data_IF_986002719027
#
_entry.id   IF_986002719027
#
_cell.length_a   1.000
_cell.length_b   1.000
_cell.length_c   1.000
_cell.angle_alpha   90.00
_cell.angle_beta   90.00
_cell.angle_gamma   90.00
#
_symmetry.space_group_name_H-M   'P 1'
#
loop_
_entity.id
_entity.type
_entity.pdbx_description
1 polymer ?
#
# COMPACT_ATOMS: atom_id res chain seq x y z
N UNK A 1 -32.88 -27.00 2.18
CA UNK A 1 -31.74 -26.96 1.59
C UNK A 1 -31.08 -25.78 1.54
N UNK A 2 -31.27 -24.71 2.71
CA UNK A 2 -30.04 -23.70 2.63
C UNK A 2 -28.43 -23.63 3.33
N UNK A 3 -28.30 -25.19 4.11
CA UNK A 3 -27.33 -25.68 4.44
C UNK A 3 -26.20 -26.17 3.67
N UNK A 4 -27.03 -26.81 2.46
CA UNK A 4 -26.24 -27.54 1.67
C UNK A 4 -25.37 -26.07 0.92
N UNK A 5 -25.65 -25.46 0.65
CA UNK A 5 -25.38 -23.85 -0.47
C UNK A 5 -24.04 -23.39 0.36
N UNK A 6 -24.24 -23.09 1.84
CA UNK A 6 -22.99 -22.43 2.72
C UNK A 6 -22.03 -22.95 2.49
N UNK A 7 -21.89 -24.82 2.32
CA UNK A 7 -20.73 -25.76 2.47
C UNK A 7 -20.27 -25.49 1.28
N UNK A 8 -21.16 -25.64 0.52
CA UNK A 8 -20.41 -25.38 -1.14
C UNK A 8 -19.86 -24.16 -1.52
N UNK A 9 -20.54 -22.88 -0.67
CA UNK A 9 -19.59 -21.59 -0.96
C UNK A 9 -18.14 -22.00 -0.26
N UNK A 10 -18.09 -22.36 0.86
CA UNK A 10 -17.05 -22.52 1.89
C UNK A 10 -15.77 -23.15 1.11
N UNK A 11 -16.12 -24.38 0.67
CA UNK A 11 -15.27 -24.89 -0.31
C UNK A 11 -14.62 -24.48 -1.05
N UNK A 12 -15.55 -23.66 -2.39
CA UNK A 12 -15.38 -23.38 -3.45
C UNK A 12 -14.10 -21.85 -3.33
N UNK A 13 -14.73 -21.13 -1.66
CA UNK A 13 -13.58 -19.97 -1.32
C UNK A 13 -12.47 -20.72 -1.20
N UNK A 14 -12.39 -21.89 -0.62
CA UNK A 14 -10.92 -22.55 -0.05
C UNK A 14 -10.50 -23.12 -1.16
N UNK A 15 -11.06 -23.19 -2.37
CA UNK A 15 -10.66 -23.93 -3.24
C UNK A 15 -9.26 -23.03 -4.77
N UNK A 16 -10.58 -21.40 -4.17
CA UNK A 16 -10.04 -20.02 -5.05
C UNK A 16 -9.10 -19.78 -4.30
N UNK A 17 -8.96 -20.07 -2.35
CA UNK A 17 -7.60 -19.40 -1.51
C UNK A 17 -6.34 -20.34 -1.88
N UNK A 18 -6.70 -21.85 -2.46
CA UNK A 18 -5.54 -22.92 -2.75
C UNK A 18 -5.03 -22.14 -3.98
N UNK A 19 -5.76 -21.32 -4.99
CA UNK A 19 -5.37 -21.83 -6.13
C UNK A 19 -4.39 -19.59 -6.62
N UNK A 20 -4.26 -18.67 -6.03
CA UNK A 20 -3.82 -17.57 -5.36
C UNK A 20 -2.82 -17.55 -4.92
N UNK A 21 -1.68 -17.58 -5.63
CA UNK A 21 -0.37 -17.84 -4.62
C UNK A 21 -0.06 -16.03 -4.26
N UNK A 22 -0.19 -16.23 -2.68
CA UNK A 22 0.35 -15.49 -1.61
C UNK A 22 1.20 -14.59 -1.94
N UNK A 23 2.12 -14.97 -2.44
CA UNK A 23 3.33 -13.66 -3.26
C UNK A 23 3.04 -12.97 -4.19
N UNK A 24 1.63 -13.18 -5.15
CA UNK A 24 1.03 -12.26 -6.26
C UNK A 24 -0.05 -10.97 -4.91
N UNK A 25 -1.17 -11.58 -4.09
CA UNK A 25 -1.64 -10.66 -3.41
C UNK A 25 -1.33 -9.73 -2.81
N UNK A 26 0.43 -10.35 -1.84
CA UNK A 26 1.47 -9.30 -1.44
C UNK A 26 2.05 -8.49 -1.97
N UNK A 27 2.34 -8.54 -3.36
CA UNK A 27 2.64 -7.48 -4.24
C UNK A 27 1.69 -6.48 -4.56
N UNK A 28 0.59 -7.36 -4.97
CA UNK A 28 -0.73 -6.26 -5.53
C UNK A 28 -1.12 -5.27 -4.11
N UNK A 29 -0.99 -5.70 -3.04
CA UNK A 29 -1.70 -5.45 -1.46
C UNK A 29 -0.29 -3.73 -2.03
N UNK A 30 1.14 -4.32 -1.94
CA UNK A 30 2.17 -3.18 -2.11
C UNK A 30 2.07 -2.03 -2.78
N UNK A 31 1.45 -2.94 -3.87
CA UNK A 31 1.23 -1.54 -5.36
C UNK A 31 0.54 -0.60 -4.85
N UNK A 32 -1.03 -0.98 -4.26
CA UNK A 32 -2.01 -0.35 -4.10
C UNK A 32 -2.04 0.60 -2.73
N UNK A 33 -0.65 0.52 -1.50
CA UNK A 33 -0.65 1.16 -0.61
C UNK A 33 0.19 2.36 -1.64
N UNK A 34 1.69 1.85 -2.34
CA UNK A 34 2.01 3.15 -3.23
C UNK A 34 0.94 3.97 -3.63
N UNK A 35 0.54 3.73 -4.18
CA UNK A 35 -0.77 4.53 -5.23
C UNK A 35 -1.46 5.59 -4.18
N UNK A 36 -1.65 5.01 -3.05
CA UNK A 36 -2.58 6.12 -2.05
C UNK A 36 -1.39 6.64 -1.57
N UNK A 37 -0.07 6.38 -1.33
CA UNK A 37 0.93 7.50 -0.83
C UNK A 37 1.19 8.46 -1.87
N UNK A 38 0.87 7.83 -3.27
CA UNK A 38 1.53 9.28 -4.02
C UNK A 38 0.06 9.97 -4.58
N UNK A 39 -1.04 9.40 -4.25
CA UNK A 39 -2.42 9.78 -4.62
C UNK A 39 -2.24 11.45 -2.93
N UNK A 40 -1.81 10.76 -1.66
CA UNK A 40 -1.75 12.03 -1.05
C UNK A 40 -1.05 13.02 -1.00
N UNK A 41 0.22 12.45 -1.36
CA UNK A 41 1.47 13.39 -1.92
C UNK A 41 0.98 14.62 -2.82
N UNK A 42 0.63 13.91 -3.80
CA UNK A 42 -0.14 14.54 -5.13
C UNK A 42 -1.36 16.03 -4.07
N UNK A 43 -2.47 15.44 -3.22
CA UNK A 43 -3.03 16.15 -3.09
C UNK A 43 -2.30 17.53 -2.04
N UNK A 44 -1.02 16.90 -1.16
CA UNK A 44 -0.94 17.85 -0.19
C UNK A 44 0.32 18.91 -1.33
N UNK A 45 0.62 18.81 -2.40
CA UNK A 45 1.22 19.65 -3.11
C UNK A 45 0.47 20.53 -3.59
N UNK A 46 -1.41 19.92 -4.09
CA UNK A 46 -2.20 20.86 -4.42
C UNK A 46 -2.30 21.82 -3.43
N UNK A 47 -2.93 21.59 -2.13
CA UNK A 47 -3.23 22.29 -0.77
C UNK A 47 -2.10 23.23 -1.17
N UNK A 48 -0.89 22.96 -0.66
CA UNK A 48 0.19 23.75 -0.60
C UNK A 48 0.73 24.83 -2.07
N UNK A 49 0.15 24.39 -3.20
CA UNK A 49 0.04 25.23 -4.30
C UNK A 49 -1.25 26.18 -3.55
N UNK A 50 -2.29 25.82 -3.50
CA UNK A 50 -3.43 26.96 -3.25
C UNK A 50 -3.29 27.95 -1.89
N UNK A 51 -2.47 27.92 -0.98
CA UNK A 51 -2.41 28.38 -0.12
C UNK A 51 -0.92 29.66 -0.36
N UNK A 52 -0.27 29.14 -1.10
CA UNK A 52 1.11 29.50 -1.81
C UNK A 52 -0.03 30.84 -2.62
N UNK A 53 -0.80 30.31 -3.18
CA UNK A 53 -1.48 31.49 -4.43
C UNK A 53 -2.44 32.64 -3.49
N UNK A 54 -2.52 31.98 -2.25
CA UNK A 54 -3.86 32.73 -1.55
C UNK A 54 -2.73 33.96 -0.78
N UNK A 55 -1.26 33.73 -0.53
CA UNK A 55 -0.22 33.97 0.57
C UNK A 55 0.13 35.55 -1.06
N UNK A 56 0.52 35.12 -2.12
CA UNK A 56 0.28 36.02 -3.06
C UNK A 56 -0.53 36.48 -3.29
N UNK A 57 -1.94 36.87 -2.69
CA UNK A 57 -2.99 37.29 -3.14
C UNK A 57 -3.51 38.45 -2.05
N UNK A 58 -2.84 38.14 -1.16
CA UNK A 58 -2.71 38.60 0.63
C UNK A 58 -1.80 39.88 0.03
N UNK A 59 -0.54 39.17 0.10
CA UNK A 59 0.64 40.78 -0.26
C UNK A 59 0.04 41.65 -1.81
N UNK A 60 -0.64 40.98 -2.44
CA UNK A 60 -1.35 42.26 -3.48
C UNK A 60 -1.55 42.98 -2.95
N UNK A 61 -3.27 42.63 -2.04
CA UNK A 61 -4.14 43.50 -1.26
C UNK A 61 -3.23 44.43 -0.27
N UNK A 62 -2.23 43.86 0.39
CA UNK A 62 -1.04 44.50 1.27
C UNK A 62 -0.65 45.72 0.44
N UNK A 63 -0.59 45.50 -0.56
CA UNK A 63 0.55 46.74 -1.65
C UNK A 63 -0.40 47.57 -2.14
N UNK A 64 -1.88 47.03 -2.73
CA UNK A 64 -3.11 48.15 -2.87
C UNK A 64 -3.57 49.01 -1.50
N UNK A 65 -3.35 48.51 -0.46
CA UNK A 65 -4.51 49.07 0.99
C UNK A 65 -3.12 49.81 1.10
N UNK A 66 -1.21 49.58 0.84
CA UNK A 66 -0.65 50.80 1.34
C UNK A 66 -0.69 51.91 0.38
N UNK A 67 -0.94 51.61 -1.08
CA UNK A 67 -0.67 53.03 -1.93
C UNK A 67 -2.34 53.89 -1.46
N UNK A 68 -3.27 52.61 -1.57
CA UNK A 68 -4.53 53.75 -0.64
C UNK A 68 -4.28 54.61 0.45
N UNK A 69 -3.72 53.98 1.52
CA UNK A 69 -3.05 54.94 2.35
C UNK A 69 -2.75 55.99 1.81
N UNK A 70 -1.50 55.81 1.04
CA UNK A 70 -0.82 56.92 0.72
C UNK A 70 -1.44 57.75 0.37
N UNK A 71 -2.39 57.49 -0.74
CA UNK A 71 -3.65 58.62 -1.58
C UNK A 71 -4.28 59.48 -0.47
N UNK A 72 -4.34 58.82 0.36
CA UNK A 72 -5.59 59.54 1.56
C UNK A 72 -4.78 60.16 2.30
N UNK A 73 -3.26 60.43 2.73
CA UNK A 73 -2.83 61.26 3.21
C UNK A 73 -2.06 62.65 2.11
N UNK A 74 -1.94 62.33 0.73
CA UNK A 74 -1.88 63.22 -0.22
C UNK A 74 -2.74 64.19 -0.27
N UNK A 75 -4.21 63.48 0.02
CA UNK A 75 -5.57 63.98 -0.77
C UNK A 75 -5.92 65.06 0.62
N UNK A 76 -5.85 64.54 1.77
CA UNK A 76 -5.64 65.45 2.93
C UNK A 76 -5.11 66.66 3.33
N UNK A 77 -3.11 66.72 2.99
CA UNK A 77 -2.36 67.41 2.60
C UNK A 77 -2.68 68.09 1.63
N UNK A 78 -3.89 68.02 0.55
CA UNK A 78 -3.95 68.95 -0.70
C UNK A 78 -5.46 69.64 0.13
N UNK A 79 -5.77 69.09 1.10
CA UNK A 79 -7.72 69.75 1.30
C UNK A 79 -8.43 69.41 0.34
N UNK A 80 -8.27 68.21 -0.23
CA UNK A 80 -9.18 67.21 -0.83
C UNK A 80 -9.83 66.15 0.26
N UNK A 81 -10.83 66.22 1.00
CA UNK A 81 -11.38 65.70 2.20
C UNK A 81 -12.44 64.26 1.04
N UNK A 82 -12.84 64.99 0.20
CA UNK A 82 -13.90 64.09 -0.48
C UNK A 82 -12.81 62.82 -1.25
N UNK A 83 -11.85 63.19 -2.15
CA UNK A 83 -10.97 61.95 -2.25
C UNK A 83 -10.08 61.34 -1.26
N UNK A 84 -9.64 61.48 -0.37
CA UNK A 84 -9.34 61.21 0.90
C UNK A 84 -10.48 60.14 1.60
N UNK A 85 -11.48 60.35 1.53
CA UNK A 85 -12.43 59.61 2.03
C UNK A 85 -12.58 58.27 1.29
N UNK A 86 -12.92 58.95 0.02
CA UNK A 86 -12.95 57.54 -0.84
C UNK A 86 -11.89 56.54 -1.14
N UNK A 87 -10.79 57.14 -1.18
CA UNK A 87 -9.34 56.45 -0.88
C UNK A 87 -9.23 55.32 0.41
N UNK A 88 -9.82 56.14 1.48
CA UNK A 88 -10.00 55.20 2.55
C UNK A 88 -10.98 53.88 2.44
N UNK A 89 -12.13 54.56 2.39
CA UNK A 89 -13.87 53.35 2.31
C UNK A 89 -13.06 52.29 1.10
N UNK A 90 -12.28 52.68 0.02
CA UNK A 90 -11.69 51.16 -1.00
C UNK A 90 -10.49 50.87 0.01
N UNK A 91 -9.75 51.33 0.88
CA UNK A 91 -8.81 50.87 1.63
C UNK A 91 -9.89 49.67 2.58
N UNK A 92 -10.79 50.20 3.05
CA UNK A 92 -11.40 49.34 4.15
C UNK A 92 -11.85 48.35 3.38
N UNK A 93 -12.51 48.00 2.89
CA UNK A 93 -13.07 47.28 1.59
C UNK A 93 -11.85 46.09 1.47
N UNK A 94 -10.60 46.29 1.07
CA UNK A 94 -9.32 45.30 0.23
C UNK A 94 -8.78 44.82 1.98
N UNK A 95 -8.70 45.61 3.24
CA UNK A 95 -8.62 44.89 4.57
C UNK A 95 -9.73 44.07 4.74
N UNK A 96 -10.75 44.02 4.74
CA UNK A 96 -11.96 43.15 4.30
C UNK A 96 -11.77 42.21 4.28
N UNK A 97 -11.57 42.07 2.66
CA UNK A 97 -11.08 40.94 1.28
C UNK A 97 -9.73 40.08 2.30
N UNK A 98 -9.01 41.22 2.52
CA UNK A 98 -7.50 40.57 3.07
C UNK A 98 -7.63 39.56 4.46
N UNK A 99 -8.62 40.08 4.99
CA UNK A 99 -8.76 39.03 6.36
C UNK A 99 -9.76 37.69 5.52
N UNK A 100 -10.60 37.96 5.01
CA UNK A 100 -11.09 36.65 4.34
C UNK A 100 -10.08 35.97 3.99
N UNK A 101 -9.21 36.37 3.08
CA UNK A 101 -8.63 35.48 2.60
C UNK A 101 -7.18 34.69 3.41
N UNK A 102 -6.93 35.72 4.46
CA UNK A 102 -6.17 35.08 5.86
C UNK A 102 -6.49 33.77 7.11
N UNK A 103 -8.07 34.28 6.37
CA UNK A 103 -8.95 33.11 7.10
C UNK A 103 -8.80 31.72 6.36
N UNK A 104 -8.96 31.93 5.19
CA UNK A 104 -9.31 30.76 4.17
C UNK A 104 -7.41 29.91 4.01
N UNK A 105 -6.64 30.74 3.92
CA UNK A 105 -5.18 30.56 4.13
C UNK A 105 -4.49 29.87 5.85
N UNK A 106 -5.56 30.29 6.23
CA UNK A 106 -4.74 29.41 7.94
C UNK A 106 -5.33 28.47 8.02
N UNK A 107 -7.05 27.90 7.42
CA UNK A 107 -7.63 26.41 7.33
C UNK A 107 -7.29 25.83 5.95
N UNK A 108 -6.15 26.05 4.93
CA UNK A 108 -5.06 25.76 4.33
C UNK A 108 -3.69 24.83 4.61
N UNK A 109 -3.12 25.73 5.67
CA UNK A 109 -2.57 25.69 6.75
C UNK A 109 -2.67 24.70 7.36
N UNK A 110 -3.59 24.79 8.06
CA UNK A 110 -3.98 23.36 8.95
C UNK A 110 -4.26 21.70 8.42
N UNK A 111 -4.83 22.05 7.41
CA UNK A 111 -5.05 21.16 6.43
C UNK A 111 -3.53 20.23 5.64
N UNK A 112 -2.79 21.81 5.28
CA UNK A 112 -1.45 20.98 5.10
C UNK A 112 -0.60 19.95 5.96
N UNK A 113 -0.80 20.74 7.10
CA UNK A 113 -0.52 19.79 8.38
C UNK A 113 -0.68 18.54 8.62
N UNK A 114 -1.66 18.46 8.55
CA UNK A 114 -2.93 17.22 8.60
C UNK A 114 -1.94 16.28 7.71
N UNK A 115 -2.42 16.55 6.54
CA UNK A 115 -1.52 15.74 5.18
C UNK A 115 -0.50 15.64 5.05
N UNK A 116 0.63 16.32 5.74
CA UNK A 116 1.74 15.89 6.22
C UNK A 116 1.95 14.94 6.65
N UNK A 117 1.48 14.77 7.79
CA UNK A 117 1.68 13.57 9.09
C UNK A 117 0.76 12.72 8.67
N UNK A 118 -0.34 12.88 7.91
CA UNK A 118 -0.96 11.49 7.46
C UNK A 118 0.14 10.74 6.30
N UNK A 119 0.54 11.71 5.39
CA UNK A 119 1.31 11.31 4.26
C UNK A 119 2.60 10.63 5.32
N UNK A 120 3.42 11.05 6.12
CA UNK A 120 4.63 10.42 6.78
C UNK A 120 3.92 9.52 7.64
N UNK A 121 2.83 9.45 8.49
CA UNK A 121 2.09 7.70 8.93
C UNK A 121 2.69 6.61 7.69
N UNK A 122 1.86 7.05 7.11
CA UNK A 122 1.26 6.11 5.53
C UNK A 122 2.77 5.69 4.99
N UNK A 123 3.85 6.37 4.52
CA UNK A 123 5.19 6.25 4.49
C UNK A 123 5.37 5.23 5.04
N UNK A 124 5.17 5.49 6.80
CA UNK A 124 6.39 4.37 7.52
C UNK A 124 5.70 3.10 7.81
N UNK A 125 4.14 3.22 7.46
CA UNK A 125 3.45 1.92 7.14
C UNK A 125 3.44 1.10 6.18
N UNK A 126 3.58 1.72 4.84
CA UNK A 126 4.01 1.13 3.78
C UNK A 126 5.79 0.68 3.65
N UNK A 127 6.50 1.41 4.27
CA UNK A 127 7.66 0.78 4.86
C UNK A 127 7.83 -0.82 5.64
N UNK A 128 7.29 -1.15 6.26
CA UNK A 128 6.95 -1.68 7.66
C UNK A 128 6.53 -2.84 6.32
N UNK A 129 5.21 -2.25 5.62
CA UNK A 129 4.56 -3.71 4.91
C UNK A 129 5.87 -4.36 3.90
N UNK A 130 6.17 -3.29 3.25
CA UNK A 130 7.24 -3.82 2.47
C UNK A 130 8.42 -5.03 3.03
N UNK A 131 8.91 -4.48 3.95
CA UNK A 131 9.96 -5.40 4.87
C UNK A 131 8.62 -7.06 5.41
N UNK A 132 7.78 -6.51 5.88
CA UNK A 132 6.80 -8.10 6.37
C UNK A 132 6.64 -9.10 4.66
N UNK A 133 6.34 -8.10 3.65
CA UNK A 133 6.17 -8.56 2.51
C UNK A 133 6.98 -9.47 2.27
N UNK A 134 8.51 -8.66 2.46
CA UNK A 134 9.93 -9.75 1.99
C UNK A 134 9.93 -11.04 2.83
N UNK A 135 10.00 -11.03 3.91
CA UNK A 135 10.11 -11.64 5.05
C UNK A 135 8.92 -13.04 4.44
N UNK A 136 7.75 -12.78 4.56
CA UNK A 136 6.53 -13.52 4.40
C UNK A 136 6.88 -14.52 3.04
N UNK A 137 7.63 -13.54 1.86
CA UNK A 137 7.71 -14.17 0.52
C UNK A 137 8.93 -15.36 1.01
N UNK A 138 10.02 -14.77 1.83
CA UNK A 138 11.02 -15.95 2.30
C UNK A 138 10.21 -17.16 2.74
N UNK A 139 9.33 -16.70 3.76
CA UNK A 139 9.57 -18.10 4.22
C UNK A 139 8.20 -18.39 3.70
N UNK A 140 7.77 -18.24 2.89
CA UNK A 140 6.60 -19.16 1.86
C UNK A 140 7.25 -19.72 0.97
N UNK A 141 8.72 -19.55 0.41
CA UNK A 141 9.20 -20.26 -0.61
C UNK A 141 10.19 -20.97 0.04
N UNK A 142 10.70 -21.06 1.37
CA UNK A 142 11.72 -21.86 1.66
C UNK A 142 10.51 -23.04 2.36
N UNK A 143 9.18 -22.61 3.14
CA UNK A 143 8.42 -23.67 3.13
C UNK A 143 8.00 -24.36 1.84
N UNK A 144 7.45 -24.00 0.88
CA UNK A 144 7.27 -24.38 -0.58
C UNK A 144 8.59 -25.75 -0.64
N UNK A 145 9.74 -24.88 -0.74
CA UNK A 145 10.94 -25.99 -0.89
C UNK A 145 11.02 -27.20 -0.22
N UNK A 146 10.85 -26.91 1.31
CA UNK A 146 10.69 -28.12 1.89
C UNK A 146 9.68 -28.72 1.78
N UNK A 147 8.76 -28.60 1.71
CA UNK A 147 7.63 -29.71 0.69
C UNK A 147 8.10 -30.37 -0.59
N UNK A 148 8.48 -29.81 -1.35
CA UNK A 148 9.00 -30.50 -2.32
C UNK A 148 10.10 -31.59 -1.87
N UNK A 149 11.06 -30.90 -0.77
CA UNK A 149 11.95 -32.21 -0.42
C UNK A 149 11.71 -33.65 0.15
N UNK A 150 10.52 -33.06 1.02
CA UNK A 150 9.57 -33.96 1.56
C UNK A 150 8.69 -34.93 0.32
N UNK A 151 8.65 -34.55 -0.16
CA UNK A 151 7.38 -35.25 -1.09
C UNK A 151 8.80 -35.95 -1.95
N UNK A 152 10.06 -35.85 -2.03
CA UNK A 152 10.64 -36.47 -3.05
C UNK A 152 11.42 -37.25 -2.36
N UNK A 153 11.72 -37.53 -0.57
CA UNK A 153 12.05 -38.25 0.21
C UNK A 153 10.43 -39.49 0.52
N UNK A 154 9.83 -38.91 0.42
CA UNK A 154 8.46 -39.93 0.50
C UNK A 154 8.81 -40.96 -0.62
N UNK A 155 8.51 -40.00 -2.41
CA UNK A 155 8.54 -40.84 -3.54
C UNK A 155 10.23 -41.59 -3.65
N UNK A 156 11.21 -41.39 -2.83
CA UNK A 156 12.32 -42.38 -2.91
C UNK A 156 12.21 -43.79 -1.95
N UNK A 157 11.48 -42.95 -0.74
CA UNK A 157 11.09 -44.36 0.61
C UNK A 157 10.26 -45.39 -0.36
N UNK A 158 9.02 -45.11 -1.09
CA UNK A 158 8.02 -45.65 -1.79
C UNK A 158 8.94 -46.89 -2.38
N UNK A 159 9.47 -46.03 -3.75
CA UNK A 159 10.53 -46.71 -4.44
C UNK A 159 11.53 -48.20 -3.99
N UNK A 160 11.76 -46.99 -2.85
CA UNK A 160 13.11 -48.23 -1.76
C UNK A 160 12.59 -49.44 -1.57
N UNK A 161 10.94 -49.38 -1.24
CA UNK A 161 9.99 -50.59 -0.22
C UNK A 161 9.87 -51.16 -1.53
N UNK A 162 9.17 -51.43 -3.23
CA UNK A 162 8.89 -51.69 -3.75
C UNK A 162 10.02 -52.88 -4.76
N UNK A 163 11.82 -52.08 -4.43
CA UNK A 163 12.91 -52.56 -4.56
C UNK A 163 12.98 -53.94 -3.47
N UNK A 164 12.68 -53.45 -2.15
CA UNK A 164 13.05 -54.33 -1.09
C UNK A 164 11.96 -56.01 -1.04
N UNK A 165 10.56 -55.59 -1.44
CA UNK A 165 10.05 -56.75 -1.92
C UNK A 165 10.15 -57.39 -3.15
N UNK A 166 10.66 -56.94 -4.01
CA UNK A 166 11.15 -57.31 -5.66
C UNK A 166 12.64 -58.56 -5.14
N UNK A 167 13.45 -57.70 -3.98
CA UNK A 167 14.48 -58.77 -3.75
C UNK A 167 14.34 -59.78 -2.93
N UNK A 168 13.08 -59.90 -1.97
CA UNK A 168 12.82 -60.94 -1.15
C UNK A 168 11.85 -61.80 -2.06
N UNK A 169 11.42 -61.40 -2.72
CA UNK A 169 10.83 -62.43 -4.05
C UNK A 169 11.62 -62.99 -4.91
N UNK A 170 13.20 -62.38 -5.12
CA UNK A 170 13.96 -63.33 -5.79
C UNK A 170 14.69 -64.19 -5.24
N UNK A 171 14.87 -63.80 -3.54
CA UNK A 171 15.31 -65.06 -2.68
C UNK A 171 14.46 -65.92 -2.73
N UNK A 172 13.28 -65.94 -2.31
CA UNK A 172 12.43 -66.85 -2.21
C UNK A 172 12.10 -67.71 -3.40
N UNK A 173 11.85 -67.45 -4.49
CA UNK A 173 12.43 -67.99 -5.98
C UNK A 173 13.14 -68.50 -6.51
N UNK A 174 14.49 -68.13 -5.91
CA UNK A 174 16.02 -68.91 -5.70
C UNK A 174 15.63 -70.13 -4.41
N UNK A 175 15.70 -69.87 -3.62
CA UNK A 175 15.39 -70.89 -2.65
C UNK A 175 14.31 -71.98 -3.46
N UNK A 176 13.64 -71.48 -3.28
CA UNK A 176 12.36 -72.33 -4.29
C UNK A 176 13.19 -73.11 -5.28
N UNK A 177 14.24 -72.65 -6.23
CA UNK A 177 14.45 -73.18 -7.79
C UNK A 177 15.83 -74.78 -6.67
N UNK A 178 16.72 -74.00 -5.64
CA UNK A 178 17.58 -74.83 -5.04
C UNK A 178 16.84 -76.24 -4.21
N UNK A 179 15.95 -75.54 -3.80
CA UNK A 179 14.86 -77.21 -2.93
C UNK A 179 14.35 -77.67 -4.21
N UNK A 180 14.02 -77.28 -5.41
CA UNK A 180 13.42 -78.60 -6.56
C UNK A 180 14.89 -79.32 -6.78
N UNK A 181 16.15 -78.39 -7.87
CA UNK A 181 17.13 -78.65 -8.38
C UNK A 181 17.77 -79.98 -6.94
N UNK A 182 17.48 -79.72 -5.62
CA UNK A 182 17.89 -80.95 -4.71
C UNK A 182 17.72 -82.00 -4.63
N UNK A 183 16.06 -81.78 -4.80
CA UNK A 183 15.33 -82.93 -4.85
C UNK A 183 14.95 -83.52 -6.31
N UNK A 184 15.58 -83.21 -7.15
CA UNK A 184 15.49 -83.72 -8.77
C UNK A 184 17.16 -84.55 -8.89
N UNK A 185 17.95 -84.11 -7.49
CA UNK A 185 19.17 -84.91 -7.78
C UNK A 185 18.79 -86.37 -6.86
N UNK A 186 17.95 -86.15 -5.81
CA UNK A 186 17.75 -87.47 -4.79
C UNK A 186 16.68 -88.54 -5.74
N UNK A 187 16.22 -88.43 -6.78
CA UNK A 187 15.83 -89.33 -7.68
C UNK A 187 16.84 -89.96 -8.58
#
# INVERSE_FOLDING_TARGET
>A
MKRIALIFRSKANTALDAAEDPRETLDYSYTKQQELLRKVRRGLADVATSRKRLELQMQQLDQQSAKLQQQAQQALSSGREDLAREALTRRSALQQQGADLATQHANLQAEEERLTTASQRLQAKVEAFRTKKETLKATYTAAEAQTKINEAFSGVSEEMGDVGMAVERAEDKTAQMQARASAVDEL
#
